data_IF_701761689033
#
_entry.id   IF_701761689033
#
_cell.length_a   1.000
_cell.length_b   1.000
_cell.length_c   1.000
_cell.angle_alpha   90.00
_cell.angle_beta   90.00
_cell.angle_gamma   90.00
#
_symmetry.space_group_name_H-M   'P 1'
#
loop_
_entity.id
_entity.type
_entity.pdbx_description
1 polymer ?
#
# COMPACT_ATOMS: atom_id res chain seq x y z
N UNK A 1 -12.40 -12.67 6.98
CA UNK A 1 -11.52 -12.11 5.45
C UNK A 1 -9.74 -11.43 5.82
N UNK A 2 -9.60 -12.48 5.07
CA UNK A 2 -8.05 -12.33 5.90
C UNK A 2 -7.11 -11.56 5.59
N UNK A 3 -6.42 -10.63 6.51
CA UNK A 3 -5.42 -9.92 6.30
C UNK A 3 -4.21 -10.24 6.19
N UNK A 4 -3.84 -10.21 4.46
CA UNK A 4 -2.87 -10.78 3.60
C UNK A 4 -1.91 -9.88 4.26
N UNK A 5 -0.84 -10.02 5.36
CA UNK A 5 -0.20 -8.79 5.97
C UNK A 5 1.19 -9.94 5.00
N UNK A 6 1.63 -9.65 3.92
CA UNK A 6 2.63 -9.95 2.86
C UNK A 6 3.49 -8.80 3.01
N UNK A 7 4.83 -8.59 3.27
CA UNK A 7 5.39 -7.94 3.03
C UNK A 7 5.91 -7.59 1.57
N UNK A 8 6.18 -6.33 1.19
CA UNK A 8 6.48 -5.77 -0.08
C UNK A 8 7.38 -4.66 0.06
N UNK A 9 8.59 -5.00 -1.19
CA UNK A 9 9.73 -3.53 -1.37
C UNK A 9 8.83 -2.93 -2.69
N UNK A 10 9.03 -1.48 -2.03
CA UNK A 10 8.21 -0.36 -2.53
C UNK A 10 9.23 0.28 -3.04
N UNK A 11 9.31 0.77 -4.28
CA UNK A 11 10.15 2.19 -4.73
C UNK A 11 9.00 3.49 -5.15
N UNK A 12 9.96 4.32 -4.08
CA UNK A 12 8.73 5.73 -4.29
C UNK A 12 9.65 6.85 -5.01
N UNK A 13 8.74 7.68 -5.46
CA UNK A 13 9.25 9.05 -5.65
C UNK A 13 9.73 9.62 -4.70
N UNK A 14 10.71 10.59 -4.72
CA UNK A 14 11.21 11.76 -4.03
C UNK A 14 9.70 12.75 -3.44
N UNK A 15 8.90 12.82 -3.83
CA UNK A 15 7.61 13.08 -2.77
C UNK A 15 6.95 12.33 -2.02
N UNK A 16 7.34 10.65 -1.81
CA UNK A 16 6.93 9.65 -1.22
C UNK A 16 6.06 8.71 -1.52
N UNK A 17 5.58 9.13 -3.32
CA UNK A 17 4.14 7.98 -3.48
C UNK A 17 5.08 6.90 -4.29
N UNK A 18 4.23 5.95 -4.73
CA UNK A 18 5.35 4.34 -4.89
C UNK A 18 4.93 4.75 -6.58
N UNK A 19 6.09 3.87 -6.72
CA UNK A 19 6.53 4.05 -8.30
C UNK A 19 6.39 2.57 -9.14
N UNK A 20 7.08 2.01 -8.04
CA UNK A 20 7.55 0.16 -8.84
C UNK A 20 7.55 -0.22 -7.28
N UNK A 21 6.95 -2.11 -7.19
CA UNK A 21 7.16 -2.53 -6.42
C UNK A 21 7.41 -3.95 -6.67
N UNK A 22 8.36 -4.90 -5.34
CA UNK A 22 8.22 -6.24 -5.49
C UNK A 22 7.28 -7.64 -4.54
N UNK A 23 6.69 -8.07 -5.60
CA UNK A 23 5.89 -8.83 -4.63
C UNK A 23 5.35 -10.28 -5.38
N UNK A 24 5.45 -11.23 -4.50
CA UNK A 24 5.53 -12.72 -4.85
C UNK A 24 7.12 -13.09 -6.14
N UNK A 25 8.28 -12.71 -6.17
CA UNK A 25 8.89 -12.55 -6.94
C UNK A 25 8.74 -12.33 -7.95
N UNK A 26 8.06 -11.11 -8.47
CA UNK A 26 7.60 -10.32 -9.94
C UNK A 26 8.16 -8.81 -9.74
N UNK A 27 8.16 -8.69 -10.38
CA UNK A 27 8.32 -6.68 -10.42
C UNK A 27 7.35 -6.41 -11.26
N UNK A 28 6.59 -4.86 -10.38
CA UNK A 28 5.52 -4.41 -11.32
C UNK A 28 5.86 -3.05 -11.26
N UNK A 29 5.11 -1.88 -12.21
CA UNK A 29 5.65 -1.01 -12.33
C UNK A 29 4.17 -0.22 -12.36
N UNK A 30 4.05 0.96 -11.56
CA UNK A 30 2.90 2.35 -10.90
C UNK A 30 2.43 2.42 -12.69
N UNK A 31 1.32 2.49 -12.93
CA UNK A 31 0.60 2.81 -14.43
C UNK A 31 -0.29 3.91 -14.40
N UNK A 32 -0.56 4.00 -13.04
CA UNK A 32 -1.98 5.05 -13.11
C UNK A 32 -1.22 5.79 -11.81
N UNK A 33 -2.24 7.32 -11.14
CA UNK A 33 -1.55 7.97 -10.34
C UNK A 33 -2.26 7.41 -8.96
N UNK A 34 -1.42 6.85 -8.11
CA UNK A 34 -1.68 6.72 -6.35
C UNK A 34 -2.95 7.62 -5.84
N UNK A 35 -3.98 7.17 -5.51
CA UNK A 35 -4.46 7.47 -4.33
C UNK A 35 -4.29 6.99 -2.67
N UNK A 36 -4.20 8.26 -2.27
CA UNK A 36 -3.45 8.13 -0.68
C UNK A 36 -5.12 8.44 -0.14
N UNK A 37 -4.82 7.78 1.39
CA UNK A 37 -5.84 8.27 2.68
C UNK A 37 -4.87 7.67 3.40
N UNK A 38 -5.99 8.21 5.07
CA UNK A 38 -5.24 7.59 6.13
C UNK A 38 -6.45 7.40 6.96
N UNK A 39 -6.49 6.12 7.52
CA UNK A 39 -7.54 5.22 8.10
C UNK A 39 -7.27 5.35 9.77
N UNK A 40 -7.87 5.80 10.53
CA UNK A 40 -8.07 5.87 11.99
C UNK A 40 -8.05 4.22 12.48
N UNK A 41 -6.80 3.87 13.22
CA UNK A 41 -7.32 3.53 14.26
C UNK A 41 -7.62 3.48 15.66
N UNK A 42 -8.55 2.87 16.45
CA UNK A 42 -9.36 3.88 17.98
C UNK A 42 -8.39 3.20 18.65
N UNK A 43 -7.21 3.52 18.37
CA UNK A 43 -5.93 3.87 19.71
C UNK A 43 -6.70 3.28 20.85
N UNK A 44 -7.71 4.26 21.32
CA UNK A 44 -8.26 4.73 22.46
C UNK A 44 -9.16 3.35 23.20
N UNK A 45 -9.29 2.17 22.48
CA UNK A 45 -9.92 1.02 22.30
C UNK A 45 -8.84 -0.28 22.78
N UNK A 46 -7.75 0.06 22.06
CA UNK A 46 -6.81 -0.98 21.78
C UNK A 46 -5.62 -0.82 23.25
N UNK A 47 -5.08 0.68 23.47
CA UNK A 47 -4.06 0.81 24.66
C UNK A 47 -4.43 1.89 25.26
N UNK A 48 -4.37 1.23 26.30
CA UNK A 48 -4.40 1.52 28.13
C UNK A 48 -4.17 4.04 27.66
N UNK A 49 -3.16 3.76 27.24
CA UNK A 49 -2.40 5.39 26.98
C UNK A 49 -1.67 5.51 25.94
N UNK A 50 -2.05 6.25 25.22
CA UNK A 50 -0.75 6.31 24.20
C UNK A 50 0.87 7.03 24.97
N UNK A 51 1.56 6.45 24.76
CA UNK A 51 3.00 7.08 25.34
C UNK A 51 3.52 8.29 24.70
N UNK A 52 4.27 8.97 25.41
CA UNK A 52 4.36 10.20 25.02
C UNK A 52 5.61 9.89 23.98
N UNK A 53 5.30 10.65 22.91
CA UNK A 53 6.60 10.17 21.50
C UNK A 53 6.27 9.75 20.51
N UNK A 54 4.93 8.94 21.01
CA UNK A 54 4.66 7.42 19.76
C UNK A 54 3.43 7.65 18.68
N UNK A 55 3.60 9.24 18.70
CA UNK A 55 2.18 9.63 17.45
C UNK A 55 2.03 9.03 16.14
N UNK A 56 3.56 9.25 15.19
CA UNK A 56 3.44 8.61 14.00
C UNK A 56 3.20 6.99 14.00
N UNK A 57 2.38 6.62 13.63
CA UNK A 57 2.38 5.35 12.85
C UNK A 57 0.62 4.46 14.41
N UNK A 58 0.81 5.62 15.09
CA UNK A 58 -0.17 4.85 16.69
C UNK A 58 -1.80 5.03 16.25
N UNK A 59 -2.31 6.81 15.53
CA UNK A 59 -3.65 6.94 15.56
C UNK A 59 -3.70 6.82 13.94
N UNK A 60 -3.20 6.80 13.02
CA UNK A 60 -3.36 6.26 11.45
C UNK A 60 -2.54 5.66 10.73
N UNK A 61 -3.54 5.00 9.64
CA UNK A 61 -2.25 3.87 8.81
C UNK A 61 -2.40 4.52 7.93
N UNK A 62 -1.16 5.14 7.15
CA UNK A 62 -1.53 5.77 5.61
C UNK A 62 -1.61 4.40 4.79
N UNK A 63 -2.57 4.44 3.62
CA UNK A 63 -3.42 3.83 2.79
C UNK A 63 -2.74 4.44 1.63
N UNK A 64 -2.39 3.29 0.75
CA UNK A 64 -2.53 3.83 -1.10
C UNK A 64 -2.89 2.84 -1.72
N UNK A 65 -3.89 3.61 -2.57
CA UNK A 65 -3.98 2.49 -3.65
C UNK A 65 -3.17 2.58 -4.85
N UNK A 66 -2.80 1.59 -5.34
CA UNK A 66 -2.33 1.72 -6.50
C UNK A 66 -2.54 0.54 -7.54
N UNK A 67 -2.11 1.31 -8.98
CA UNK A 67 -2.18 0.60 -10.19
C UNK A 67 -1.27 0.04 -10.73
N UNK A 68 -0.96 -1.52 -11.33
CA UNK A 68 0.44 -1.65 -11.47
C UNK A 68 0.22 -2.64 -12.54
N UNK A 69 1.32 -2.90 -13.43
CA UNK A 69 1.34 -3.67 -14.59
C UNK A 69 2.58 -4.42 -14.39
N UNK A 70 2.43 -5.87 -14.62
CA UNK A 70 3.59 -6.72 -14.33
C UNK A 70 4.69 -6.48 -15.48
N UNK A 71 5.76 -6.40 -15.17
CA UNK A 71 7.03 -6.00 -16.10
C UNK A 71 7.05 -7.30 -17.52
N UNK A 72 6.70 -8.25 -17.07
CA UNK A 72 6.45 -9.27 -18.05
C UNK A 72 5.99 -9.03 -19.46
N UNK A 73 6.47 -10.11 -20.36
CA UNK A 73 5.94 -9.78 -21.75
C UNK A 73 4.50 -10.12 -21.98
N UNK A 74 3.93 -11.19 -21.35
CA UNK A 74 2.97 -12.05 -21.53
C UNK A 74 1.36 -12.06 -21.45
N UNK A 75 1.60 -10.77 -20.27
CA UNK A 75 0.07 -10.33 -20.04
C UNK A 75 -0.04 -9.16 -19.56
N UNK A 76 -0.60 -8.00 -20.14
CA UNK A 76 -0.69 -6.49 -20.04
C UNK A 76 -1.73 -6.44 -18.85
N UNK A 77 -1.93 -7.73 -18.02
CA UNK A 77 -2.90 -7.54 -16.90
C UNK A 77 -2.47 -6.74 -15.92
N UNK A 78 -3.70 -5.78 -15.32
CA UNK A 78 -3.24 -4.43 -14.70
C UNK A 78 -3.97 -4.53 -13.29
N UNK A 79 -2.95 -4.86 -12.23
CA UNK A 79 -3.84 -5.22 -10.74
C UNK A 79 -3.82 -3.79 -10.14
N UNK A 80 -4.73 -3.83 -9.12
CA UNK A 80 -5.45 -2.80 -8.61
C UNK A 80 -5.25 -3.75 -6.60
N UNK A 81 -4.03 -2.35 -6.10
CA UNK A 81 -3.97 -3.22 -4.96
C UNK A 81 -3.60 -1.75 -3.83
N UNK A 82 -4.60 -2.10 -2.52
CA UNK A 82 -4.01 -1.29 -1.22
C UNK A 82 -3.25 -1.81 -0.84
N UNK A 83 -2.46 -0.71 -0.25
CA UNK A 83 -1.47 -0.98 0.23
C UNK A 83 -1.00 -0.49 1.65
N UNK A 84 -0.79 -0.70 2.74
CA UNK A 84 -0.51 0.12 4.17
C UNK A 84 1.46 0.40 4.45
N UNK A 85 1.72 1.61 4.71
CA UNK A 85 2.68 1.86 4.67
C UNK A 85 2.79 2.25 6.35
N UNK A 86 3.57 1.76 7.14
CA UNK A 86 3.78 1.85 8.65
C UNK A 86 5.22 3.53 8.94
N UNK A 87 4.50 4.51 8.59
CA UNK A 87 5.29 5.35 8.86
C UNK A 87 6.77 5.76 9.75
N UNK A 88 6.43 4.78 11.15
CA UNK A 88 7.47 4.83 12.19
C UNK A 88 8.46 3.55 11.55
N UNK A 89 8.68 2.86 10.55
CA UNK A 89 9.15 1.78 10.02
C UNK A 89 9.60 1.85 8.37
N UNK A 90 9.40 2.71 7.70
CA UNK A 90 8.72 2.68 6.55
C UNK A 90 8.30 1.38 5.65
N UNK A 91 8.10 0.50 6.86
CA UNK A 91 7.81 -0.74 6.16
C UNK A 91 6.65 -0.58 5.20
N UNK A 92 6.61 -1.56 4.26
CA UNK A 92 5.15 -2.10 3.25
C UNK A 92 4.39 -3.22 3.52
N UNK A 93 3.66 -2.82 3.31
CA UNK A 93 2.45 -4.59 3.67
C UNK A 93 1.24 -4.23 2.12
N UNK A 94 0.77 -5.39 1.95
CA UNK A 94 -0.33 -5.79 0.73
C UNK A 94 -1.67 -5.60 1.99
N UNK A 95 -2.62 -4.89 1.98
CA UNK A 95 -3.75 -4.94 2.21
C UNK A 95 -4.78 -6.06 1.41
N UNK A 96 -5.01 -5.60 0.37
CA UNK A 96 -5.62 -5.90 -0.94
C UNK A 96 -5.26 -6.03 -2.17
N UNK A 97 -5.73 -7.23 -2.88
CA UNK A 97 -5.43 -7.60 -3.77
C UNK A 97 -7.14 -7.01 -4.39
N UNK A 98 -7.50 -6.35 -5.34
CA UNK A 98 -8.88 -6.17 -6.46
C UNK A 98 -9.10 -7.26 -7.63
N UNK A 99 -9.61 -8.15 -7.38
CA UNK A 99 -10.11 -8.94 -8.90
C UNK A 99 -10.51 -8.04 -9.58
N UNK A 100 -10.64 -7.51 -11.19
CA UNK A 100 -11.18 -7.63 -11.46
C UNK A 100 -11.34 -5.68 -11.60
N UNK A 101 -10.78 -4.85 -11.30
CA UNK A 101 -10.56 -3.37 -11.73
C UNK A 101 -9.70 -3.28 -12.40
N UNK A 102 -10.03 -3.25 -13.62
CA UNK A 102 -9.50 -2.53 -14.99
C UNK A 102 -9.93 -1.03 -14.69
N UNK A 103 -8.37 -0.07 -14.45
CA UNK A 103 -8.75 1.39 -14.84
C UNK A 103 -9.15 1.56 -16.62
N UNK A 104 -10.97 2.15 -16.15
CA UNK A 104 -11.64 2.47 -17.29
C UNK A 104 -10.53 3.82 -17.75
N UNK A 105 -9.84 3.38 -19.13
CA UNK A 105 -9.56 4.90 -19.81
C UNK A 105 -10.16 5.68 -20.17
N UNK A 106 -10.31 6.70 -19.55
CA UNK A 106 -11.21 8.23 -20.04
C UNK A 106 -10.73 8.59 -20.76
#
# INVERSE_FOLDING_TARGET
MGMFSESLDVVCTPAGQPLELQWAGRHYTVCAEPVRWYERRQWWAEERRAPLGSGPGLVDHEIWRVQVRADSLDTADTLTLDLSRHLGSGRWRLMRLHDGLHPKTA
#
